data_IF_996507798310
#
_entry.id   IF_996507798310
#
_cell.length_a   1.000
_cell.length_b   1.000
_cell.length_c   1.000
_cell.angle_alpha   90.00
_cell.angle_beta   90.00
_cell.angle_gamma   90.00
#
_symmetry.space_group_name_H-M   'P 1'
#
loop_
_entity.id
_entity.type
_entity.pdbx_description
1 polymer ?
#
# COMPACT_ATOMS: atom_id res chain seq x y z
N UNK A 1 -19.00 -8.72 -15.63
CA UNK A 1 -17.51 -7.90 -15.20
C UNK A 1 -16.44 -8.63 -15.61
N UNK A 2 -16.21 -8.19 -16.55
CA UNK A 2 -14.38 -9.26 -16.77
C UNK A 2 -13.73 -9.29 -15.46
N UNK A 3 -13.04 -10.71 -15.80
CA UNK A 3 -11.99 -11.41 -14.53
C UNK A 3 -11.28 -10.13 -14.39
N UNK A 4 -10.44 -9.52 -15.36
CA UNK A 4 -9.51 -8.49 -15.25
C UNK A 4 -9.84 -7.46 -14.48
N UNK A 5 -10.93 -6.99 -14.80
CA UNK A 5 -11.76 -5.80 -13.90
C UNK A 5 -11.95 -6.00 -12.47
N UNK A 6 -12.47 -7.28 -12.21
CA UNK A 6 -12.64 -7.98 -10.72
C UNK A 6 -11.33 -7.85 -10.17
N UNK A 7 -10.57 -8.32 -10.47
CA UNK A 7 -9.07 -8.61 -9.73
C UNK A 7 -8.48 -7.22 -9.72
N UNK A 8 -8.75 -6.59 -11.08
CA UNK A 8 -8.11 -4.90 -10.66
C UNK A 8 -8.66 -4.39 -9.28
N UNK A 9 -10.30 -4.71 -9.40
CA UNK A 9 -11.03 -4.12 -7.96
C UNK A 9 -10.45 -4.56 -6.74
N UNK A 10 -10.45 -5.67 -6.73
CA UNK A 10 -10.32 -6.43 -5.41
C UNK A 10 -8.99 -6.44 -5.02
N UNK A 11 -7.91 -6.33 -5.98
CA UNK A 11 -6.42 -6.39 -5.33
C UNK A 11 -6.60 -4.87 -4.98
N UNK A 12 -6.44 -4.02 -6.01
CA UNK A 12 -6.31 -2.40 -5.74
C UNK A 12 -7.31 -1.52 -4.58
N UNK A 13 -8.63 -2.33 -4.32
CA UNK A 13 -9.11 -1.84 -2.47
C UNK A 13 -8.67 -2.61 -1.57
N UNK A 14 -8.38 -4.06 -1.76
CA UNK A 14 -7.52 -4.54 -0.42
C UNK A 14 -6.51 -4.05 -0.15
N UNK A 15 -5.53 -3.90 -1.36
CA UNK A 15 -4.36 -2.78 -1.00
C UNK A 15 -4.59 -1.43 -0.82
N UNK A 16 -5.18 -0.80 -1.41
CA UNK A 16 -5.60 0.65 -1.17
C UNK A 16 -5.96 0.73 0.60
N UNK A 17 -7.24 0.04 0.86
CA UNK A 17 -7.61 0.48 1.95
C UNK A 17 -6.82 -0.26 3.24
N UNK A 18 -6.47 -1.39 3.27
CA UNK A 18 -5.25 -2.01 4.06
C UNK A 18 -4.02 -1.23 4.22
N UNK A 19 -3.59 -0.33 3.59
CA UNK A 19 -2.18 0.53 3.72
C UNK A 19 -2.94 1.47 4.12
N UNK A 20 -4.08 2.14 3.70
CA UNK A 20 -4.35 3.79 4.49
C UNK A 20 -4.52 3.66 5.24
N UNK A 21 -5.85 2.42 5.94
CA UNK A 21 -6.38 2.16 7.28
C UNK A 21 -5.13 2.03 7.62
N UNK A 22 -3.88 1.14 8.02
CA UNK A 22 -3.46 1.07 8.78
C UNK A 22 -2.27 2.37 9.09
N UNK A 23 -1.94 3.26 8.14
CA UNK A 23 -1.48 4.38 7.93
C UNK A 23 -2.44 5.40 9.05
N UNK A 24 -3.46 5.40 8.98
CA UNK A 24 -4.29 6.58 9.46
C UNK A 24 -4.93 6.24 10.96
N UNK A 25 -5.49 4.56 10.80
CA UNK A 25 -6.17 4.45 12.31
C UNK A 25 -5.42 3.60 13.19
N UNK A 26 -4.67 3.03 12.49
CA UNK A 26 -3.71 1.61 13.02
C UNK A 26 -2.54 2.66 14.00
N UNK A 27 -1.18 3.23 13.47
CA UNK A 27 -0.28 3.75 13.31
C UNK A 27 -0.50 5.39 14.33
N UNK A 28 -1.44 5.57 14.55
CA UNK A 28 -1.66 6.44 15.67
C UNK A 28 -1.56 5.88 17.09
N UNK A 29 -2.22 4.55 17.02
CA UNK A 29 -2.25 3.39 18.06
C UNK A 29 -1.02 3.39 18.69
N UNK A 30 -0.53 2.33 17.49
CA UNK A 30 1.25 1.87 17.63
C UNK A 30 2.21 2.76 18.93
N UNK A 31 1.87 4.07 17.99
CA UNK A 31 2.70 5.38 18.36
C UNK A 31 2.47 5.26 19.62
N UNK A 32 1.69 5.28 20.40
CA UNK A 32 1.35 5.21 21.78
C UNK A 32 1.69 4.01 22.81
N UNK A 33 2.43 3.07 21.98
CA UNK A 33 2.89 2.26 22.45
C UNK A 33 4.17 2.37 23.17
N UNK A 34 5.01 1.69 24.49
CA UNK A 34 6.43 1.89 24.74
C UNK A 34 7.02 1.18 23.21
N UNK A 35 8.87 2.16 23.39
CA UNK A 35 9.25 2.01 22.26
C UNK A 35 9.53 0.28 21.29
N UNK A 36 9.88 -0.69 22.84
CA UNK A 36 10.03 -1.55 22.43
C UNK A 36 8.73 -2.65 22.18
N UNK A 37 7.72 -2.31 22.75
CA UNK A 37 6.87 -2.96 21.87
C UNK A 37 6.15 -2.41 20.25
N UNK A 38 6.48 -1.48 20.32
CA UNK A 38 6.61 -0.85 19.12
C UNK A 38 7.46 -1.65 18.07
N UNK A 39 8.71 -1.62 17.93
CA UNK A 39 10.00 -2.78 18.02
C UNK A 39 9.14 -4.47 17.32
N UNK A 40 8.98 -4.76 18.41
CA UNK A 40 7.88 -6.19 18.21
C UNK A 40 6.71 -6.03 17.33
N UNK A 41 6.19 -5.23 17.57
CA UNK A 41 4.65 -5.15 16.64
C UNK A 41 5.36 -4.88 15.34
N UNK A 42 6.15 -4.12 14.92
CA UNK A 42 6.81 -3.97 13.69
C UNK A 42 7.54 -5.50 13.25
N UNK A 43 8.28 -6.22 13.73
CA UNK A 43 9.09 -7.03 13.56
C UNK A 43 7.97 -8.20 13.39
N UNK A 44 6.73 -8.19 13.94
CA UNK A 44 5.56 -8.76 13.56
C UNK A 44 4.90 -8.67 12.21
N UNK A 45 4.71 -7.63 12.24
CA UNK A 45 3.92 -7.05 10.82
C UNK A 45 5.08 -7.17 9.58
N UNK A 46 6.15 -7.24 9.86
CA UNK A 46 6.89 -7.62 8.42
C UNK A 46 6.79 -9.38 8.41
N UNK A 47 6.79 -10.26 9.17
CA UNK A 47 6.59 -11.40 9.06
C UNK A 47 5.06 -11.78 8.42
N UNK A 48 4.28 -11.35 7.87
CA UNK A 48 3.03 -11.55 7.46
C UNK A 48 2.64 -10.34 6.66
N UNK A 49 2.25 -8.92 7.10
CA UNK A 49 2.09 -8.11 6.02
C UNK A 49 3.33 -7.69 5.00
N UNK A 50 4.32 -7.47 5.30
CA UNK A 50 5.42 -7.53 4.68
C UNK A 50 5.61 -8.58 3.59
N UNK A 51 5.30 -9.61 3.70
CA UNK A 51 5.29 -10.89 2.73
C UNK A 51 4.41 -10.76 1.68
N UNK A 52 2.68 -10.51 2.10
CA UNK A 52 2.11 -10.00 1.13
C UNK A 52 1.58 -9.47 0.28
N UNK A 53 2.10 -7.98 1.27
CA UNK A 53 1.40 -6.91 0.85
C UNK A 53 2.66 -6.60 -0.37
N UNK A 54 3.92 -6.31 -0.70
CA UNK A 54 4.29 -6.21 -1.95
C UNK A 54 4.29 -7.04 -3.18
N UNK A 55 3.79 -8.09 -2.99
CA UNK A 55 3.38 -8.80 -4.44
C UNK A 55 1.95 -8.58 -4.63
N UNK A 56 0.76 -7.87 -3.71
CA UNK A 56 -0.13 -7.32 -4.48
C UNK A 56 -0.16 -6.11 -4.66
N UNK A 57 0.72 -5.07 -3.89
CA UNK A 57 0.76 -3.95 -4.58
C UNK A 57 1.87 -3.67 -5.83
N UNK A 58 2.24 -4.68 -6.31
CA UNK A 58 2.82 -4.56 -7.75
C UNK A 58 2.22 -5.06 -8.00
N UNK A 59 1.46 -6.39 -8.50
CA UNK A 59 0.12 -7.00 -9.20
C UNK A 59 -0.43 -5.71 -9.55
N UNK A 60 -1.17 -4.96 -8.81
CA UNK A 60 -1.93 -3.44 -8.22
C UNK A 60 -2.12 -2.75 -9.77
N UNK A 61 -0.34 -2.24 -10.22
CA UNK A 61 -0.21 -1.56 -11.01
C UNK A 61 -0.47 -2.06 -12.74
N UNK A 62 0.46 -3.41 -12.51
CA UNK A 62 0.25 -4.45 -13.54
C UNK A 62 -1.16 -4.57 -13.91
N UNK A 63 -2.11 -4.77 -13.14
CA UNK A 63 -3.88 -5.38 -13.39
C UNK A 63 -4.07 -4.07 -14.07
N UNK A 64 -4.17 -2.55 -13.22
CA UNK A 64 -4.25 -1.69 -14.06
C UNK A 64 -3.97 -1.28 -15.20
N UNK A 65 -2.53 -1.22 -15.65
CA UNK A 65 -2.33 -1.46 -17.47
C UNK A 65 -2.64 -2.38 -18.23
N UNK A 66 -2.81 -3.06 -17.59
CA UNK A 66 -3.70 -4.12 -18.42
C UNK A 66 -5.06 -4.02 -18.62
N UNK A 67 -5.95 -3.84 -17.94
CA UNK A 67 -7.23 -3.44 -17.79
C UNK A 67 -7.05 -1.97 -18.71
N UNK A 68 -6.21 -1.06 -18.72
CA UNK A 68 -6.40 0.46 -19.84
C UNK A 68 -6.00 0.15 -20.96
N UNK A 69 -4.65 -1.07 -21.26
CA UNK A 69 -4.64 -1.64 -22.89
C UNK A 69 -6.19 -1.89 -23.37
N UNK A 70 -6.68 -3.30 -22.60
CA UNK A 70 -7.72 -3.84 -23.14
C UNK A 70 -9.16 -2.85 -23.11
N UNK A 71 -9.06 -1.77 -22.16
CA UNK A 71 -10.74 -1.17 -22.57
C UNK A 71 -10.61 0.22 -23.11
N UNK A 72 -9.24 0.68 -23.46
CA UNK A 72 -8.73 1.97 -23.43
C UNK A 72 -8.98 3.13 -22.45
N UNK A 73 -9.65 2.77 -21.06
CA UNK A 73 -10.00 3.79 -20.29
C UNK A 73 -8.93 4.68 -19.66
N UNK A 74 -8.81 6.16 -19.93
CA UNK A 74 -7.99 6.63 -18.62
C UNK A 74 -8.10 7.10 -17.72
N UNK A 75 -9.27 6.39 -16.88
CA UNK A 75 -8.94 6.25 -15.36
C UNK A 75 -7.93 4.87 -15.28
N UNK A 76 -7.88 4.25 -15.74
CA UNK A 76 -7.11 2.74 -15.36
C UNK A 76 -5.44 3.38 -15.80
N UNK A 77 -5.74 4.14 -16.56
CA UNK A 77 -4.21 4.72 -17.11
C UNK A 77 -3.88 5.84 -15.98
N UNK A 78 -4.50 6.23 -15.77
CA UNK A 78 -4.59 7.42 -14.26
C UNK A 78 -3.73 6.81 -13.00
N UNK A 79 -4.59 5.01 -12.48
CA UNK A 79 -4.77 4.36 -11.69
C UNK A 79 -3.45 3.66 -11.51
N UNK A 80 -2.85 3.20 -12.99
CA UNK A 80 -1.88 2.73 -13.03
C UNK A 80 -0.41 3.57 -12.67
N UNK A 81 -0.61 4.76 -13.55
CA UNK A 81 0.37 6.43 -13.10
C UNK A 81 0.37 5.88 -11.14
N UNK A 82 -0.48 6.40 -10.81
CA UNK A 82 -0.80 6.76 -9.36
C UNK A 82 -0.25 5.37 -8.58
N UNK A 83 -0.66 4.27 -8.86
CA UNK A 83 -0.20 2.93 -8.00
C UNK A 83 1.23 2.68 -8.41
N UNK A 84 1.86 2.87 -9.65
CA UNK A 84 3.23 2.77 -10.15
C UNK A 84 3.98 3.87 -9.10
N UNK A 85 3.38 5.10 -8.58
CA UNK A 85 4.18 6.30 -7.77
C UNK A 85 4.25 5.64 -6.38
N UNK A 86 3.06 5.15 -6.03
CA UNK A 86 3.01 4.42 -4.71
C UNK A 86 3.75 3.45 -4.69
N UNK A 87 4.29 2.70 -6.01
CA UNK A 87 5.24 1.45 -5.52
C UNK A 87 6.71 2.38 -5.41
N UNK A 88 7.06 3.30 -5.86
CA UNK A 88 8.32 3.93 -5.91
C UNK A 88 8.06 4.36 -4.74
N UNK A 89 7.62 5.06 -3.97
CA UNK A 89 7.82 5.43 -2.56
C UNK A 89 7.46 4.38 -1.82
N UNK A 90 7.07 3.17 -2.11
CA UNK A 90 7.93 2.05 -0.97
C UNK A 90 9.34 1.66 -1.37
N UNK A 91 9.32 1.35 -2.88
CA UNK A 91 11.11 0.85 -2.68
C UNK A 91 11.91 1.75 -2.16
N UNK A 92 11.64 3.03 -2.28
CA UNK A 92 12.79 3.94 -1.96
C UNK A 92 12.85 4.04 -0.63
N UNK A 93 11.29 4.64 0.13
CA UNK A 93 11.30 5.17 1.26
C UNK A 93 11.13 3.68 2.14
N UNK A 94 9.88 3.07 2.12
CA UNK A 94 9.58 2.19 3.20
C UNK A 94 10.86 0.83 3.09
N UNK A 95 10.94 0.24 2.34
CA UNK A 95 11.21 -0.72 1.99
C UNK A 95 13.04 -1.02 2.50
N UNK A 96 13.29 0.12 3.13
CA UNK A 96 15.20 0.17 3.37
C UNK A 96 15.17 0.30 4.78
N UNK A 97 13.61 1.15 5.45
CA UNK A 97 13.30 1.21 6.62
C UNK A 97 13.29 -0.55 7.08
N UNK A 98 12.30 -0.76 6.66
CA UNK A 98 11.54 -2.64 7.15
C UNK A 98 12.77 -3.35 6.90
N UNK A 99 13.96 -3.00 6.28
CA UNK A 99 14.88 -4.21 5.69
C UNK A 99 15.90 -3.45 6.79
N UNK A 100 15.93 -2.83 7.69
CA UNK A 100 16.99 -2.19 8.26
C UNK A 100 16.48 -3.13 9.76
N UNK A 101 15.05 -2.38 10.26
CA UNK A 101 14.06 -3.28 11.17
C UNK A 101 14.39 -4.44 11.59
N UNK A 102 13.76 -5.23 10.19
CA UNK A 102 14.09 -6.50 10.15
C UNK A 102 15.51 -7.41 10.19
N UNK A 103 16.54 -6.90 10.43
CA UNK A 103 17.84 -6.74 11.04
C UNK A 103 18.32 -6.97 12.06
N UNK A 104 17.15 -6.24 12.93
CA UNK A 104 17.59 -5.85 14.48
C UNK A 104 17.52 -7.18 15.05
N UNK A 105 18.28 -7.17 15.86
CA UNK A 105 18.52 -8.63 16.66
C UNK A 105 18.75 -8.40 18.47
N UNK A 106 18.38 -9.34 19.10
CA UNK A 106 17.95 -9.20 20.48
C UNK A 106 16.45 -8.25 21.01
N UNK A 107 16.59 -7.77 22.35
CA UNK A 107 15.57 -7.00 22.74
C UNK A 107 15.52 -5.52 22.89
N UNK A 108 16.90 -5.51 22.90
CA UNK A 108 17.33 -4.03 22.86
C UNK A 108 17.07 -3.04 21.30
N UNK A 109 16.16 -1.77 21.93
CA UNK A 109 15.95 -0.89 21.27
C UNK A 109 16.98 0.05 20.43
N UNK A 110 17.40 -0.17 19.69
CA UNK A 110 18.55 1.07 19.07
C UNK A 110 17.39 2.39 19.35
N UNK A 111 18.42 3.43 19.73
CA UNK A 111 18.59 4.99 19.87
C UNK A 111 17.80 5.67 17.91
N UNK A 112 18.41 5.03 17.52
CA UNK A 112 17.76 5.99 16.69
C UNK A 112 16.20 5.35 15.51
N UNK A 113 16.21 4.30 16.13
CA UNK A 113 14.77 3.60 16.23
C UNK A 113 13.47 4.57 15.94
N UNK A 114 13.14 5.03 16.85
CA UNK A 114 12.36 6.11 16.76
C UNK A 114 11.98 7.02 15.90
N UNK A 115 13.44 7.52 15.73
CA UNK A 115 13.23 8.76 14.61
C UNK A 115 13.27 7.83 12.89
N UNK A 116 13.62 6.79 12.75
CA UNK A 116 13.30 6.20 11.30
C UNK A 116 12.16 5.76 11.24
N UNK A 117 11.02 5.12 12.29
CA UNK A 117 9.61 4.82 12.62
C UNK A 117 9.26 6.24 12.25
N UNK A 118 9.23 7.15 12.71
CA UNK A 118 8.44 8.20 12.41
C UNK A 118 8.68 9.16 10.87
N UNK A 119 10.16 9.09 10.30
CA UNK A 119 10.15 8.69 8.91
C UNK A 119 9.49 8.14 8.09
N UNK A 120 9.57 6.63 8.59
CA UNK A 120 8.96 5.16 7.76
C UNK A 120 7.22 5.83 8.06
N UNK A 121 6.63 6.52 8.61
CA UNK A 121 5.45 6.85 8.94
C UNK A 121 4.92 7.36 7.76
N UNK A 122 5.55 8.57 7.24
CA UNK A 122 5.30 9.58 6.49
C UNK A 122 5.27 9.34 5.03
N UNK A 123 6.31 8.27 4.67
CA UNK A 123 5.72 7.50 3.22
C UNK A 123 5.11 6.38 3.30
N UNK A 124 4.55 5.82 4.52
CA UNK A 124 3.47 5.30 4.80
C UNK A 124 2.16 6.00 4.81
N UNK A 125 2.19 7.16 4.97
CA UNK A 125 0.94 7.85 4.71
C UNK A 125 0.72 7.87 3.21
N UNK A 126 2.03 8.91 2.96
CA UNK A 126 1.87 9.06 1.51
C UNK A 126 1.75 7.82 0.32
N UNK A 127 2.07 6.78 0.50
CA UNK A 127 1.93 5.52 -0.26
C UNK A 127 0.19 5.35 0.30
N UNK A 128 -0.33 5.04 1.13
CA UNK A 128 -1.21 4.49 1.49
C UNK A 128 -2.38 5.34 1.24
N UNK A 129 -2.51 6.81 0.80
CA UNK A 129 -3.33 7.55 0.35
C UNK A 129 -3.22 7.36 -1.16
N UNK A 130 -1.98 7.46 -1.62
CA UNK A 130 -2.07 6.81 -3.32
C UNK A 130 -2.51 5.73 -3.53
N UNK A 131 -2.56 4.92 -2.98
CA UNK A 131 -3.17 3.59 -3.08
C UNK A 131 -4.59 3.52 -2.91
N UNK A 132 -4.95 3.89 -2.42
CA UNK A 132 -6.63 4.71 -1.87
C UNK A 132 -6.66 4.97 -2.99
N UNK A 133 -6.15 6.41 -3.52
CA UNK A 133 -6.78 7.22 -5.19
C UNK A 133 -6.66 6.37 -6.05
N UNK A 134 -5.53 5.27 -6.07
CA UNK A 134 -5.47 4.00 -7.23
C UNK A 134 -6.96 3.15 -7.24
N UNK A 135 -7.30 2.94 -6.45
CA UNK A 135 -8.85 2.04 -6.07
C UNK A 135 -9.77 3.43 -6.18
N UNK A 136 -9.70 4.25 -6.34
CA UNK A 136 -10.82 5.03 -6.31
C UNK A 136 -11.38 5.27 -7.79
N UNK A 137 -10.11 5.31 -8.75
CA UNK A 137 -9.99 5.95 -9.89
C UNK A 137 -10.15 4.32 -10.71
N UNK A 138 -9.92 3.36 -9.99
CA UNK A 138 -10.78 1.69 -10.71
C UNK A 138 -12.04 1.73 -10.44
N UNK A 139 -12.59 2.18 -9.44
CA UNK A 139 -14.05 2.08 -9.24
C UNK A 139 -14.34 3.04 -10.17
N UNK A 140 -14.43 4.27 -10.60
CA UNK A 140 -14.35 4.89 -11.24
C UNK A 140 -14.28 4.73 -13.08
N UNK A 141 -13.46 4.22 -13.27
CA UNK A 141 -12.92 3.41 -14.33
C UNK A 141 -14.34 2.15 -14.61
N UNK A 142 -14.45 1.40 -13.42
CA UNK A 142 -15.58 0.47 -13.46
C UNK A 142 -17.28 0.90 -13.76
N UNK A 143 -17.30 2.08 -12.97
CA UNK A 143 -18.58 2.91 -13.27
C UNK A 143 -18.43 3.27 -14.33
N UNK A 144 -17.71 3.71 -15.60
CA UNK A 144 -17.88 3.83 -16.72
C UNK A 144 -18.23 2.97 -17.53
N UNK A 145 -17.08 1.76 -17.02
CA UNK A 145 -17.50 0.66 -18.23
C UNK A 145 -18.38 -0.26 -18.38
N UNK A 146 -19.40 0.02 -17.05
CA UNK A 146 -20.39 -0.63 -16.77
C UNK A 146 -21.40 -0.01 -17.37
N UNK A 147 -22.35 -0.61 -18.59
CA UNK A 147 -23.63 -0.46 -18.36
C UNK A 147 -24.67 0.24 -17.95
N UNK A 148 -24.80 1.67 -17.03
CA UNK A 148 -26.01 2.13 -16.58
C UNK A 148 -27.18 1.32 -17.11
N UNK A 149 -27.67 0.25 -16.50
CA UNK A 149 -29.14 -0.36 -17.15
C UNK A 149 -29.77 0.99 -16.88
N UNK A 150 -30.63 1.89 -17.32
CA UNK A 150 -31.55 2.52 -17.23
C UNK A 150 -32.87 2.15 -18.67
#
# INVERSE_FOLDING_TARGET
>A
MNLTLLATLLITGFVGCAEFASATLMHPVIRRLPIEEQMTMEKGLLRTFGRVMPLLMTAAPILAVMGAVAYGSGWLVSAAVVLAVALVVTILGNVPINLWTSRLRGTEVPEQFRAKRRHWDIYQVVRGSLQLLGFALTCAAVSQLIPTTT
#
